data_IF_352292787145
#
_entry.id   IF_352292787145
#
_cell.length_a   1.000
_cell.length_b   1.000
_cell.length_c   1.000
_cell.angle_alpha   90.00
_cell.angle_beta   90.00
_cell.angle_gamma   90.00
#
_symmetry.space_group_name_H-M   'P 1'
#
loop_
_entity.id
_entity.type
_entity.pdbx_description
1 polymer ?
#
# COMPACT_ATOMS: atom_id res chain seq x y z
N UNK A 1 20.39 32.31 -39.26
CA UNK A 1 21.52 32.23 -38.33
C UNK A 1 20.50 32.49 -37.13
N UNK A 2 19.67 33.75 -37.20
CA UNK A 2 18.07 33.51 -35.99
C UNK A 2 17.49 32.75 -35.62
N UNK A 3 17.09 31.81 -36.69
CA UNK A 3 16.43 30.46 -36.84
C UNK A 3 16.91 29.62 -35.73
N UNK A 4 18.25 29.65 -35.92
CA UNK A 4 19.14 28.25 -35.27
C UNK A 4 19.45 28.60 -33.72
N UNK A 5 19.64 30.37 -33.23
CA UNK A 5 19.56 30.59 -32.06
C UNK A 5 18.28 30.68 -31.76
N UNK A 6 17.49 30.36 -32.09
CA UNK A 6 15.98 30.88 -31.62
C UNK A 6 15.57 28.97 -31.31
N UNK A 7 15.44 28.11 -31.89
CA UNK A 7 15.57 26.62 -32.17
C UNK A 7 16.83 25.97 -30.74
N UNK A 8 17.61 26.49 -30.89
CA UNK A 8 18.52 26.19 -29.84
C UNK A 8 18.45 26.52 -28.60
N UNK A 9 17.58 27.96 -28.42
CA UNK A 9 16.91 28.70 -27.29
C UNK A 9 16.07 27.40 -26.53
N UNK A 10 15.04 27.14 -27.70
CA UNK A 10 13.71 26.61 -27.52
C UNK A 10 13.97 24.69 -27.23
N UNK A 11 15.09 24.28 -27.89
CA UNK A 11 15.43 22.79 -27.03
C UNK A 11 15.98 22.84 -25.99
N UNK A 12 16.68 23.63 -25.51
CA UNK A 12 17.27 23.92 -24.38
C UNK A 12 16.40 24.30 -22.93
N UNK A 13 15.00 25.22 -23.54
CA UNK A 13 13.87 25.04 -22.80
C UNK A 13 12.93 23.95 -22.93
N UNK A 14 12.84 23.18 -23.61
CA UNK A 14 12.50 22.22 -23.98
C UNK A 14 13.04 21.14 -22.88
N UNK A 15 14.18 20.64 -22.88
CA UNK A 15 15.39 19.95 -22.25
C UNK A 15 15.07 19.84 -21.10
N UNK A 16 15.34 21.75 -20.55
CA UNK A 16 15.23 21.98 -18.74
C UNK A 16 13.98 21.12 -18.46
N UNK A 17 12.98 21.75 -19.16
CA UNK A 17 11.38 21.23 -18.76
C UNK A 17 11.02 19.39 -18.55
N UNK A 18 11.56 19.20 -19.79
CA UNK A 18 11.40 17.36 -19.51
C UNK A 18 12.42 16.98 -18.06
N UNK A 19 13.38 17.45 -17.91
CA UNK A 19 14.66 17.48 -16.69
C UNK A 19 13.62 17.15 -15.55
N UNK A 20 12.69 18.58 -15.56
CA UNK A 20 12.02 18.63 -14.09
C UNK A 20 10.80 17.90 -14.47
N UNK A 21 10.45 17.33 -15.55
CA UNK A 21 8.91 16.26 -15.48
C UNK A 21 9.47 15.02 -15.19
N UNK A 22 10.52 14.66 -15.43
CA UNK A 22 11.44 13.19 -15.04
C UNK A 22 11.47 13.05 -13.55
N UNK A 23 12.10 14.10 -12.96
CA UNK A 23 12.33 14.52 -11.80
C UNK A 23 11.00 14.02 -10.94
N UNK A 24 9.66 15.47 -10.85
CA UNK A 24 8.80 15.09 -10.75
C UNK A 24 8.14 13.63 -10.73
N UNK A 25 8.02 13.16 -11.67
CA UNK A 25 7.90 11.45 -12.06
C UNK A 25 8.54 10.56 -10.85
N UNK A 26 9.74 10.86 -10.83
CA UNK A 26 11.01 9.90 -10.28
C UNK A 26 10.06 9.87 -8.77
N UNK A 27 9.82 11.36 -8.20
CA UNK A 27 9.23 11.27 -6.36
C UNK A 27 8.01 11.14 -6.31
N UNK A 28 7.30 11.21 -7.17
CA UNK A 28 6.01 11.00 -7.48
C UNK A 28 6.48 9.24 -7.42
N UNK A 29 6.79 8.55 -7.91
CA UNK A 29 7.28 6.71 -8.29
C UNK A 29 7.46 6.26 -6.87
N UNK A 30 8.68 7.11 -6.32
CA UNK A 30 9.13 7.04 -4.89
C UNK A 30 8.34 6.32 -3.92
N UNK A 31 7.37 7.72 -4.00
CA UNK A 31 6.41 8.28 -2.67
C UNK A 31 5.11 6.92 -2.63
N UNK A 32 4.72 6.81 -4.12
CA UNK A 32 3.60 5.54 -4.42
C UNK A 32 4.56 4.47 -3.72
N UNK A 33 5.86 4.10 -4.24
CA UNK A 33 6.38 2.69 -4.06
C UNK A 33 6.39 2.55 -2.42
N UNK A 34 6.64 3.74 -1.58
CA UNK A 34 6.78 3.91 -0.17
C UNK A 34 5.55 3.25 0.65
N UNK A 35 4.25 3.77 -0.53
CA UNK A 35 3.00 3.91 0.32
C UNK A 35 2.62 2.26 -0.06
N UNK A 36 2.58 1.91 -0.99
CA UNK A 36 2.73 0.24 -1.74
C UNK A 36 3.17 -0.65 -0.43
N UNK A 37 4.40 -0.10 0.01
CA UNK A 37 5.21 -0.93 1.12
C UNK A 37 4.52 -0.87 2.40
N UNK A 38 4.22 -0.01 2.81
CA UNK A 38 3.72 0.49 3.76
C UNK A 38 2.08 -0.75 3.88
N UNK A 39 1.14 -0.44 2.96
CA UNK A 39 0.21 -0.90 3.01
C UNK A 39 0.31 -2.73 2.78
N UNK A 40 1.54 -3.23 2.31
CA UNK A 40 1.32 -4.40 1.98
C UNK A 40 2.20 -4.93 3.80
N UNK A 41 3.09 -3.90 4.77
CA UNK A 41 2.85 -4.36 6.16
C UNK A 41 1.40 -4.52 6.47
N UNK A 42 1.16 -3.53 6.36
CA UNK A 42 -0.08 -3.36 7.32
C UNK A 42 -1.73 -4.14 7.11
N UNK A 43 -1.39 -5.04 5.74
CA UNK A 43 -2.59 -6.02 4.93
C UNK A 43 -1.85 -7.46 5.56
N UNK A 44 -0.45 -7.53 6.31
CA UNK A 44 0.24 -8.60 6.70
C UNK A 44 0.02 -9.09 7.78
N UNK A 45 -0.10 -7.39 8.78
CA UNK A 45 -0.66 -7.65 10.15
C UNK A 45 -1.91 -7.85 10.34
N UNK A 46 -3.04 -7.37 9.52
CA UNK A 46 -4.22 -7.41 9.79
C UNK A 46 -4.79 -8.65 9.21
N UNK A 47 -4.16 -9.68 8.62
CA UNK A 47 -3.85 -10.96 8.21
C UNK A 47 -3.66 -11.92 9.01
N UNK A 48 -3.06 -11.72 10.50
CA UNK A 48 -2.39 -12.11 11.54
C UNK A 48 -3.56 -12.05 12.36
N UNK A 49 -3.49 -10.63 12.55
CA UNK A 49 -4.37 -10.28 13.75
C UNK A 49 -5.93 -10.85 13.42
N UNK A 50 -6.43 -10.86 12.39
CA UNK A 50 -7.43 -11.58 12.11
C UNK A 50 -7.74 -13.01 12.24
N UNK A 51 -6.61 -13.96 11.85
CA UNK A 51 -6.45 -15.15 12.12
C UNK A 51 -6.53 -15.79 13.82
N UNK A 52 -5.79 -14.66 14.33
CA UNK A 52 -5.67 -15.14 15.80
C UNK A 52 -7.11 -15.12 16.44
N UNK A 53 -7.81 -13.87 16.12
CA UNK A 53 -9.53 -13.38 16.53
C UNK A 53 -10.12 -14.48 16.12
N UNK A 54 -9.90 -14.84 14.81
CA UNK A 54 -10.72 -16.77 14.45
C UNK A 54 -10.44 -17.68 15.31
N UNK A 55 -9.15 -17.52 16.07
CA UNK A 55 -8.91 -18.80 16.66
C UNK A 55 -9.32 -18.49 18.28
N UNK A 56 -9.21 -17.02 18.38
CA UNK A 56 -10.08 -16.72 19.86
C UNK A 56 -12.33 -16.71 19.76
N UNK A 57 -12.41 -16.52 18.50
CA UNK A 57 -13.48 -17.38 18.43
C UNK A 57 -14.13 -18.66 18.77
N UNK A 58 -13.29 -19.25 17.72
CA UNK A 58 -13.17 -20.82 17.37
C UNK A 58 -13.57 -21.30 18.89
N UNK A 59 -12.51 -21.00 19.66
CA UNK A 59 -12.20 -21.29 21.16
C UNK A 59 -13.49 -21.21 22.45
N UNK A 60 -13.82 -19.72 21.74
CA UNK A 60 -14.88 -19.17 22.87
C UNK A 60 -16.34 -20.33 22.42
N UNK A 61 -16.32 -20.25 21.13
CA UNK A 61 -17.84 -21.42 20.62
C UNK A 61 -17.41 -22.75 21.47
N UNK A 62 -16.19 -23.29 21.37
CA UNK A 62 -16.24 -24.62 21.76
C UNK A 62 -16.44 -24.46 23.10
N UNK A 63 -15.93 -23.77 23.56
CA UNK A 63 -16.59 -23.41 25.14
C UNK A 63 -17.86 -23.28 25.74
N UNK A 64 -18.77 -22.88 24.69
CA UNK A 64 -20.03 -22.65 24.62
C UNK A 64 -20.84 -23.41 24.51
N UNK A 65 -20.71 -24.28 23.72
CA UNK A 65 -21.10 -25.77 23.16
C UNK A 65 -21.04 -26.64 24.13
N UNK A 66 -20.20 -26.82 24.89
CA UNK A 66 -19.20 -27.20 26.19
C UNK A 66 -20.42 -27.46 27.51
N UNK A 67 -20.43 -26.20 27.39
CA UNK A 67 -21.68 -25.63 28.74
C UNK A 67 -23.43 -25.50 28.21
N UNK A 68 -23.55 -25.52 26.98
CA UNK A 68 -24.61 -26.15 26.39
C UNK A 68 -25.62 -27.56 26.56
N UNK A 69 -24.09 -28.40 25.96
CA UNK A 69 -24.50 -29.49 26.57
C UNK A 69 -24.39 -30.30 27.30
N UNK A 70 -23.73 -29.52 28.78
CA UNK A 70 -23.78 -30.02 29.70
C UNK A 70 -25.30 -29.80 30.51
N UNK A 71 -25.61 -28.59 30.23
CA UNK A 71 -27.16 -27.84 30.54
C UNK A 71 -27.61 -28.99 29.29
N UNK A 72 -27.88 -29.69 28.62
CA UNK A 72 -29.00 -30.37 28.21
C UNK A 72 -28.72 -31.59 28.60
N UNK A 73 -27.83 -32.25 29.26
CA UNK A 73 -27.26 -33.38 29.80
C UNK A 73 -28.23 -33.58 30.96
N UNK A 74 -28.24 -32.75 31.80
CA UNK A 74 -28.93 -33.06 32.75
C UNK A 74 -30.62 -32.71 32.95
#
# INVERSE_FOLDING_TARGET
MLKESLLTVENERLKAANEKLQLKHSEEFNRVRAEVQRLKKENDKLKTENKDLERKYLRILKQLEKHTKRDTSV
#
